data_IF_671828598546
#
_entry.id   IF_671828598546
#
_cell.length_a   1.000
_cell.length_b   1.000
_cell.length_c   1.000
_cell.angle_alpha   90.00
_cell.angle_beta   90.00
_cell.angle_gamma   90.00
#
_symmetry.space_group_name_H-M   'P 1'
#
loop_
_entity.id
_entity.type
_entity.pdbx_description
1 polymer ?
#
# COMPACT_ATOMS: atom_id res chain seq x y z
N UNK A 1 10.89 1.36 31.27
CA UNK A 1 11.37 1.00 29.81
C UNK A 1 10.14 0.81 29.06
N UNK A 2 9.88 1.88 28.23
CA UNK A 2 8.97 1.91 27.40
C UNK A 2 8.95 1.09 26.04
N UNK A 3 8.14 -0.41 26.01
CA UNK A 3 8.00 -0.66 24.86
C UNK A 3 7.62 -0.37 23.95
N UNK A 4 8.52 -0.12 22.93
CA UNK A 4 8.19 0.64 21.50
C UNK A 4 7.73 -0.67 20.98
N UNK A 5 6.53 -0.57 20.58
CA UNK A 5 5.63 -1.63 19.95
C UNK A 5 6.13 -1.09 18.35
N UNK A 6 7.27 -1.81 18.20
CA UNK A 6 7.43 -1.77 16.54
C UNK A 6 6.69 -2.61 15.65
N UNK A 7 5.88 -1.42 14.97
CA UNK A 7 4.88 -1.79 14.07
C UNK A 7 5.92 -2.26 13.00
N UNK A 8 5.68 -3.78 13.26
CA UNK A 8 6.63 -4.28 11.70
C UNK A 8 5.17 -3.80 10.80
N UNK A 9 5.67 -2.95 9.71
CA UNK A 9 4.89 -2.91 8.34
C UNK A 9 5.74 -4.30 7.82
N UNK A 10 5.76 -5.41 8.76
CA UNK A 10 6.01 -6.37 8.14
C UNK A 10 6.21 -6.39 6.62
N UNK A 11 6.94 -6.62 5.97
CA UNK A 11 7.82 -7.93 4.98
C UNK A 11 6.64 -9.13 4.13
N UNK A 12 5.20 -8.59 4.05
CA UNK A 12 4.22 -9.11 3.33
C UNK A 12 3.96 -8.78 2.09
N UNK A 13 4.18 -7.24 1.76
CA UNK A 13 3.79 -6.66 0.43
C UNK A 13 5.11 -7.26 -0.53
N UNK A 14 6.35 -7.48 -0.71
CA UNK A 14 7.32 -8.17 -1.69
C UNK A 14 6.83 -9.56 -1.81
N UNK A 15 6.06 -10.11 -0.80
CA UNK A 15 6.03 -11.87 -1.27
C UNK A 15 4.34 -12.10 -1.16
N UNK A 16 3.67 -11.35 -1.34
CA UNK A 16 2.18 -11.48 -1.55
C UNK A 16 1.85 -11.39 -3.38
N UNK A 17 2.90 -10.97 -4.18
CA UNK A 17 2.78 -10.34 -5.36
C UNK A 17 3.83 -12.52 -6.16
N UNK A 18 3.65 -13.25 -5.22
CA UNK A 18 3.83 -14.19 -5.88
C UNK A 18 2.75 -14.79 -6.44
N UNK A 19 1.50 -13.96 -6.81
CA UNK A 19 0.40 -14.88 -7.65
C UNK A 19 -0.26 -13.63 -9.09
N UNK A 20 0.45 -12.31 -8.24
CA UNK A 20 -0.43 -11.50 -9.41
C UNK A 20 0.22 -10.01 -8.63
N UNK A 21 0.41 -8.66 -9.88
CA UNK A 21 0.65 -7.33 -9.29
C UNK A 21 -0.51 -6.60 -8.70
N UNK A 22 -0.05 -6.41 -7.34
CA UNK A 22 -0.89 -5.97 -6.69
C UNK A 22 -0.09 -4.24 -6.25
N UNK A 23 -0.59 -3.02 -6.12
CA UNK A 23 0.20 -2.25 -5.67
C UNK A 23 -0.79 -1.54 -4.57
N UNK A 24 0.03 -1.32 -3.38
CA UNK A 24 -0.32 -0.67 -2.38
C UNK A 24 -0.43 1.43 -2.40
N UNK A 25 -0.95 1.35 -1.64
CA UNK A 25 -0.58 3.13 -1.94
C UNK A 25 -1.50 3.44 -0.10
N UNK A 26 -1.10 4.85 0.19
CA UNK A 26 -1.13 5.51 1.17
C UNK A 26 -1.95 6.55 0.98
N UNK A 27 -3.12 6.94 1.99
CA UNK A 27 -3.52 8.49 1.67
C UNK A 27 -2.84 9.41 2.70
N UNK A 28 -2.07 8.96 3.39
CA UNK A 28 -0.75 10.12 4.37
C UNK A 28 0.40 10.01 3.85
N UNK A 29 0.89 10.86 3.78
CA UNK A 29 2.59 10.55 3.91
C UNK A 29 3.45 10.31 5.11
N UNK A 30 3.18 10.89 5.91
CA UNK A 30 3.82 10.12 7.16
C UNK A 30 3.23 8.46 7.33
N UNK A 31 2.43 7.66 6.84
CA UNK A 31 2.12 6.73 7.20
C UNK A 31 2.85 6.16 5.69
N UNK A 32 2.88 6.74 4.49
CA UNK A 32 3.99 6.39 3.49
C UNK A 32 5.05 6.18 3.80
N UNK A 33 5.70 7.16 4.96
CA UNK A 33 6.88 7.25 4.47
C UNK A 33 7.57 6.03 5.92
N UNK A 34 6.77 5.90 6.76
CA UNK A 34 6.84 5.04 7.47
C UNK A 34 6.70 3.57 7.08
N UNK A 35 6.05 3.55 6.33
CA UNK A 35 6.11 1.75 5.20
C UNK A 35 7.34 1.41 4.03
N UNK A 36 7.71 3.21 3.83
CA UNK A 36 9.10 3.35 3.26
C UNK A 36 10.10 2.54 3.09
N UNK A 37 11.08 1.79 2.00
CA UNK A 37 12.45 1.17 1.96
C UNK A 37 13.34 1.73 2.92
N UNK A 38 14.36 1.12 3.47
CA UNK A 38 15.44 1.93 4.14
C UNK A 38 16.43 2.44 3.24
N UNK A 39 16.16 3.57 3.12
CA UNK A 39 17.11 4.94 2.32
C UNK A 39 17.64 5.85 3.38
N UNK A 40 18.61 5.87 3.26
CA UNK A 40 19.79 6.27 4.71
C UNK A 40 20.03 8.16 4.67
N UNK A 41 19.46 8.55 2.99
CA UNK A 41 20.08 10.00 3.19
C UNK A 41 19.03 10.70 2.28
N UNK A 42 18.46 10.50 1.25
CA UNK A 42 17.50 10.67 0.57
C UNK A 42 16.50 9.66 0.56
N UNK A 43 14.81 9.65 0.08
CA UNK A 43 13.83 9.38 -0.23
C UNK A 43 12.98 9.77 -0.91
N UNK A 44 12.36 9.03 -1.96
CA UNK A 44 11.27 9.34 -2.74
C UNK A 44 9.77 8.93 -2.73
N UNK A 45 8.86 9.83 -2.90
CA UNK A 45 7.53 9.74 -3.06
C UNK A 45 7.16 10.17 -3.73
N UNK A 46 5.89 8.77 -4.75
CA UNK A 46 5.43 9.02 -5.69
C UNK A 46 4.04 9.87 -5.36
N UNK A 47 3.21 10.45 -5.44
CA UNK A 47 1.99 11.41 -5.74
C UNK A 47 1.47 10.68 -6.91
N UNK A 48 0.20 9.79 -6.38
CA UNK A 48 -0.74 9.23 -7.54
C UNK A 48 -1.92 9.78 -7.76
N UNK A 49 -2.47 10.03 -8.12
CA UNK A 49 -4.02 9.65 -8.96
C UNK A 49 -4.10 7.58 -9.19
N UNK A 50 -5.63 7.89 -7.85
CA UNK A 50 -5.61 6.08 -8.46
C UNK A 50 -7.39 5.93 -8.23
N UNK A 51 -7.35 5.33 -9.25
CA UNK A 51 -8.92 4.32 -9.93
C UNK A 51 -9.41 3.28 -9.02
N UNK A 52 -9.57 3.92 -8.23
CA UNK A 52 -10.15 2.97 -6.72
C UNK A 52 -11.19 2.15 -7.27
N UNK A 53 -11.92 2.38 -8.38
CA UNK A 53 -12.90 1.24 -8.83
C UNK A 53 -14.09 1.00 -7.55
N UNK A 54 -14.93 -0.46 -7.38
CA UNK A 54 -15.52 -0.75 -6.52
C UNK A 54 -14.63 -1.05 -5.43
N UNK A 55 -14.26 -0.17 -4.19
CA UNK A 55 -13.48 -1.12 -3.32
C UNK A 55 -14.41 -1.90 -1.82
N UNK A 56 -13.54 -2.89 -1.32
CA UNK A 56 -13.71 -3.86 -0.10
C UNK A 56 -13.46 -2.76 0.65
N UNK A 57 -13.90 -3.18 1.96
CA UNK A 57 -13.65 -2.07 2.88
C UNK A 57 -13.07 -3.44 3.62
N UNK A 58 -11.54 -3.79 3.99
CA UNK A 58 -10.77 -4.94 4.63
C UNK A 58 -11.45 -5.79 6.05
N UNK A 59 -12.22 -6.38 6.04
CA UNK A 59 -12.82 -7.03 7.37
C UNK A 59 -12.12 -8.23 8.26
N UNK A 60 -10.90 -8.63 7.47
CA UNK A 60 -9.75 -9.27 8.32
C UNK A 60 -8.49 -9.24 7.54
N UNK A 61 -7.35 -10.74 7.77
CA UNK A 61 -5.83 -10.62 7.31
C UNK A 61 -5.93 -11.27 5.95
N UNK A 62 -6.77 -11.89 5.57
CA UNK A 62 -6.69 -13.42 4.72
C UNK A 62 -7.73 -12.51 3.10
N UNK A 63 -7.92 -11.23 3.23
CA UNK A 63 -8.92 -11.28 1.91
C UNK A 63 -8.14 -10.87 0.66
N UNK A 64 -7.02 -10.40 1.15
CA UNK A 64 -5.91 -9.85 -0.14
C UNK A 64 -5.49 -11.33 -1.03
N UNK A 65 -5.89 -12.66 -0.14
CA UNK A 65 -5.66 -13.92 -1.46
C UNK A 65 -7.16 -14.18 -2.05
N UNK A 66 -7.63 -13.77 -1.42
CA UNK A 66 -9.27 -14.75 -1.85
C UNK A 66 -9.21 -14.17 -3.27
N UNK A 67 -9.21 -14.86 -4.10
CA UNK A 67 -9.78 -14.95 -5.54
C UNK A 67 -10.95 -14.59 -5.95
N UNK A 68 -11.82 -14.51 -5.07
CA UNK A 68 -13.34 -13.77 -5.11
C UNK A 68 -13.44 -12.66 -5.01
N UNK A 69 -12.16 -12.28 -4.18
CA UNK A 69 -12.42 -10.65 -3.44
C UNK A 69 -11.61 -10.28 -5.16
N UNK A 70 -10.79 -10.53 -5.69
CA UNK A 70 -10.13 -9.53 -6.95
C UNK A 70 -11.70 -9.87 -8.30
N UNK A 71 -12.23 -10.88 -8.47
CA UNK A 71 -13.05 -10.24 -9.38
C UNK A 71 -14.28 -9.91 -8.69
N UNK A 72 -14.57 -9.51 -8.07
CA UNK A 72 -15.83 -8.78 -7.60
C UNK A 72 -15.26 -6.95 -7.33
N UNK A 73 -13.90 -7.13 -6.56
CA UNK A 73 -13.78 -5.54 -6.46
C UNK A 73 -12.61 -5.07 -7.26
N UNK A 74 -11.85 -3.62 -7.62
CA UNK A 74 -11.07 -3.70 -7.97
C UNK A 74 -10.03 -2.86 -6.96
N UNK A 75 -9.82 -2.57 -6.02
CA UNK A 75 -9.58 -2.41 -4.99
C UNK A 75 -9.54 -3.02 -3.32
N UNK A 76 -8.68 -2.69 -2.45
CA UNK A 76 -9.26 -3.18 -1.05
C UNK A 76 -8.66 -1.98 0.00
N UNK A 77 -9.38 -1.10 0.58
CA UNK A 77 -8.79 -0.18 1.58
C UNK A 77 -9.01 -0.97 3.00
N UNK A 78 -7.61 -0.86 3.18
CA UNK A 78 -6.79 -1.24 4.51
C UNK A 78 -7.38 -0.45 5.79
N UNK A 79 -6.81 0.11 6.88
CA UNK A 79 -6.84 0.52 7.75
C UNK A 79 -5.67 2.03 7.87
N UNK A 80 -5.67 2.92 8.77
CA UNK A 80 -4.38 3.68 8.08
C UNK A 80 -4.27 4.57 7.07
N UNK A 81 -5.29 4.33 6.20
CA UNK A 81 -5.29 4.85 4.97
C UNK A 81 -4.90 4.43 4.04
N UNK A 82 -4.46 2.62 3.98
CA UNK A 82 -3.73 1.96 3.17
C UNK A 82 -5.16 1.52 1.87
N UNK A 83 -4.60 2.04 0.51
CA UNK A 83 -5.78 1.24 -0.59
C UNK A 83 -4.33 0.31 -1.26
N UNK A 84 -4.89 -0.81 -1.52
CA UNK A 84 -4.47 -1.91 -2.09
C UNK A 84 -5.21 -1.83 -4.29
N UNK A 85 -4.81 -1.90 -5.08
CA UNK A 85 -5.06 -1.81 -6.43
C UNK A 85 -4.40 -3.18 -6.86
N UNK A 86 -5.54 -3.56 -7.95
CA UNK A 86 -5.23 -5.40 -8.31
C UNK A 86 -4.52 -4.98 -9.68
N UNK A 87 -5.02 -3.95 -10.18
CA UNK A 87 -3.87 -3.09 -11.40
C UNK A 87 -3.46 -2.33 -11.08
N UNK A 88 -2.18 -2.03 -11.97
CA UNK A 88 -1.22 -1.50 -11.77
C UNK A 88 -1.64 -0.18 -12.49
N UNK A 89 -2.45 -0.10 -13.74
CA UNK A 89 -3.06 0.59 -14.59
C UNK A 89 -3.79 1.54 -13.88
N UNK A 90 -4.00 1.30 -12.50
CA UNK A 90 -5.36 1.91 -12.29
C UNK A 90 -4.12 3.43 -11.42
N UNK A 91 -2.87 2.98 -11.35
CA UNK A 91 -2.23 4.25 -10.26
C UNK A 91 -1.59 4.54 -11.43
N UNK A 92 -2.01 6.54 -11.59
CA UNK A 92 -1.69 7.44 -12.58
C UNK A 92 -0.73 8.15 -12.16
N UNK A 93 0.33 7.90 -12.05
CA UNK A 93 1.58 8.95 -11.69
C UNK A 93 1.15 10.54 -11.77
N UNK A 94 1.55 11.21 -10.37
CA UNK A 94 1.24 12.42 -11.25
C UNK A 94 2.93 13.25 -10.64
N UNK A 95 2.95 13.06 -8.92
CA UNK A 95 4.48 13.93 -8.91
C UNK A 95 5.60 13.51 -8.06
N UNK A 96 6.74 13.25 -8.53
CA UNK A 96 7.95 12.33 -7.49
C UNK A 96 8.30 13.52 -7.10
N UNK A 97 8.21 13.15 -5.52
CA UNK A 97 9.02 13.88 -4.55
C UNK A 97 10.38 12.86 -3.87
N UNK A 98 10.90 14.03 -4.35
CA UNK A 98 12.54 13.53 -3.68
C UNK A 98 12.77 14.84 -2.42
N UNK A 99 12.95 13.67 -1.08
CA UNK A 99 12.87 14.51 -0.39
C UNK A 99 14.55 13.77 0.99
N UNK A 100 15.25 14.76 1.50
CA UNK A 100 15.95 14.21 2.43
C UNK A 100 15.27 13.76 4.18
N UNK A 101 15.63 12.94 4.61
CA UNK A 101 15.43 12.46 6.06
C UNK A 101 15.65 13.58 7.12
#
# INVERSE_FOLDING_TARGET
>A
GAAASSGDCGGLFSTAVAKGVAVCTYSDSGRAHECAGRGRERRAMLVCRVIAGRVKKRVGLDELMDASVRSEFDSVKGDDGELVVFDSRAVLPCFLLIYKL
#
